data_IF_477067690736
#
_entry.id   IF_477067690736
#
_cell.length_a   1.000
_cell.length_b   1.000
_cell.length_c   1.000
_cell.angle_alpha   90.00
_cell.angle_beta   90.00
_cell.angle_gamma   90.00
#
_symmetry.space_group_name_H-M   'P 1'
#
loop_
_entity.id
_entity.type
_entity.pdbx_description
1 polymer ?
2 polymer ?
#
# COMPACT_ATOMS: atom_id res chain seq x y z
N UNK A 1 3.20 2.79 27.42
CA UNK A 1 1.80 2.33 27.13
C UNK A 1 1.71 0.83 26.81
N UNK A 2 0.50 0.37 26.49
CA UNK A 2 0.21 -1.06 26.35
C UNK A 2 0.22 -1.53 24.90
N UNK A 3 1.10 -2.49 24.62
CA UNK A 3 1.31 -3.01 23.27
C UNK A 3 0.82 -4.45 23.14
N UNK A 4 0.36 -4.81 21.95
CA UNK A 4 -0.04 -6.19 21.64
C UNK A 4 0.72 -6.76 20.47
N UNK A 5 1.44 -7.84 20.73
CA UNK A 5 2.10 -8.63 19.72
C UNK A 5 1.09 -9.68 19.24
N UNK A 6 0.87 -9.72 17.93
CA UNK A 6 -0.04 -10.69 17.33
C UNK A 6 0.70 -11.90 16.78
N UNK A 7 0.01 -13.04 16.76
CA UNK A 7 0.54 -14.27 16.21
C UNK A 7 -0.45 -14.96 15.29
N UNK A 8 0.00 -15.37 14.08
CA UNK A 8 1.31 -15.06 13.52
C UNK A 8 1.30 -13.72 12.78
N UNK A 9 2.46 -13.19 12.43
CA UNK A 9 2.52 -11.99 11.60
C UNK A 9 1.85 -12.21 10.24
N UNK A 10 2.20 -13.33 9.59
CA UNK A 10 1.63 -13.68 8.30
C UNK A 10 1.23 -15.16 8.26
N UNK A 11 0.09 -15.43 7.64
CA UNK A 11 -0.48 -16.76 7.59
C UNK A 11 -1.01 -17.04 6.19
N UNK A 12 -0.64 -18.20 5.65
CA UNK A 12 -1.15 -18.71 4.37
C UNK A 12 -2.14 -19.83 4.64
N UNK A 13 -3.37 -19.67 4.19
CA UNK A 13 -4.42 -20.65 4.48
C UNK A 13 -5.41 -20.84 3.35
N UNK A 14 -6.00 -22.03 3.32
CA UNK A 14 -6.97 -22.41 2.31
C UNK A 14 -8.39 -22.21 2.82
N UNK A 15 -9.30 -21.92 1.89
CA UNK A 15 -10.73 -21.81 2.15
C UNK A 15 -11.25 -23.04 2.93
N UNK A 16 -11.84 -22.79 4.10
CA UNK A 16 -12.39 -23.84 4.95
C UNK A 16 -11.52 -24.22 6.13
N UNK A 17 -10.35 -23.58 6.24
CA UNK A 17 -9.43 -23.85 7.33
C UNK A 17 -9.90 -23.24 8.66
N UNK A 18 -9.31 -23.74 9.75
CA UNK A 18 -9.49 -23.17 11.07
C UNK A 18 -8.33 -22.22 11.37
N UNK A 19 -8.63 -20.93 11.45
CA UNK A 19 -7.60 -19.91 11.70
C UNK A 19 -7.64 -19.41 13.15
N UNK A 20 -6.47 -19.44 13.78
CA UNK A 20 -6.31 -19.01 15.17
C UNK A 20 -5.25 -17.91 15.27
N UNK A 21 -5.69 -16.69 15.57
CA UNK A 21 -4.80 -15.54 15.68
C UNK A 21 -4.69 -15.08 17.14
N UNK A 22 -3.46 -15.00 17.63
CA UNK A 22 -3.17 -14.65 19.03
C UNK A 22 -2.82 -13.17 19.22
N UNK A 23 -3.34 -12.58 20.29
CA UNK A 23 -3.01 -11.22 20.68
C UNK A 23 -2.44 -11.21 22.10
N UNK A 24 -1.12 -10.97 22.21
CA UNK A 24 -0.42 -10.97 23.50
C UNK A 24 -0.10 -9.57 24.01
N UNK A 25 -0.86 -9.10 25.00
CA UNK A 25 -0.67 -7.76 25.58
C UNK A 25 0.53 -7.74 26.51
N UNK A 26 1.03 -6.56 26.83
CA UNK A 26 2.27 -6.47 27.60
C UNK A 26 1.99 -6.23 29.08
N UNK A 27 0.76 -5.82 29.36
CA UNK A 27 0.29 -5.59 30.71
C UNK A 27 -1.20 -5.86 30.73
N UNK A 28 -1.73 -6.09 31.94
CA UNK A 28 -3.11 -6.47 32.14
C UNK A 28 -4.06 -5.51 31.46
N UNK A 29 -4.98 -6.07 30.70
CA UNK A 29 -6.07 -5.30 30.11
C UNK A 29 -7.42 -6.02 30.28
N UNK A 30 -8.51 -5.24 30.35
CA UNK A 30 -9.84 -5.79 30.61
C UNK A 30 -10.52 -6.43 29.38
N UNK A 31 -10.56 -5.71 28.26
CA UNK A 31 -11.23 -6.18 27.04
C UNK A 31 -10.40 -6.00 25.77
N UNK A 32 -10.64 -6.85 24.79
CA UNK A 32 -9.99 -6.74 23.49
C UNK A 32 -11.03 -6.67 22.38
N UNK A 33 -10.68 -5.93 21.34
CA UNK A 33 -11.55 -5.80 20.19
C UNK A 33 -10.73 -6.18 18.96
N UNK A 34 -11.42 -6.61 17.92
CA UNK A 34 -10.74 -7.05 16.71
C UNK A 34 -11.33 -6.35 15.51
N UNK A 35 -10.45 -5.82 14.67
CA UNK A 35 -10.84 -5.20 13.42
C UNK A 35 -10.30 -5.99 12.26
N UNK A 36 -10.94 -5.83 11.11
CA UNK A 36 -10.46 -6.37 9.85
C UNK A 36 -10.22 -5.21 8.91
N UNK A 37 -9.17 -5.29 8.09
CA UNK A 37 -8.90 -4.25 7.10
C UNK A 37 -8.48 -4.83 5.76
N UNK A 38 -9.00 -4.23 4.69
CA UNK A 38 -8.59 -4.56 3.32
C UNK A 38 -8.01 -3.30 2.67
N UNK A 39 -6.92 -3.45 1.88
CA UNK A 39 -6.21 -2.34 1.23
C UNK A 39 -7.12 -1.20 0.75
N UNK A 40 -6.83 0.03 1.19
CA UNK A 40 -7.58 1.22 0.78
C UNK A 40 -8.90 1.48 1.49
N UNK A 41 -9.17 0.73 2.56
CA UNK A 41 -10.39 0.89 3.36
C UNK A 41 -10.07 1.19 4.82
N UNK A 42 -11.00 1.88 5.48
CA UNK A 42 -10.98 2.02 6.95
C UNK A 42 -11.35 0.65 7.52
N UNK A 43 -10.70 0.24 8.63
CA UNK A 43 -11.01 -1.07 9.20
C UNK A 43 -12.46 -1.22 9.66
N UNK A 44 -12.93 -2.47 9.68
CA UNK A 44 -14.26 -2.86 10.15
C UNK A 44 -14.18 -3.53 11.51
N UNK A 45 -15.12 -3.19 12.39
CA UNK A 45 -15.28 -3.87 13.67
C UNK A 45 -15.93 -5.24 13.49
N UNK A 46 -15.33 -6.26 14.13
CA UNK A 46 -15.82 -7.64 14.07
C UNK A 46 -16.18 -8.12 15.47
N UNK A 47 -15.24 -7.93 16.39
CA UNK A 47 -15.41 -8.34 17.77
C UNK A 47 -15.27 -7.11 18.65
N UNK A 48 -16.27 -6.90 19.50
CA UNK A 48 -16.18 -5.91 20.56
C UNK A 48 -16.21 -6.58 21.93
N UNK A 49 -15.63 -5.91 22.92
CA UNK A 49 -15.45 -6.44 24.28
C UNK A 49 -15.15 -7.94 24.33
N UNK A 50 -13.96 -8.28 23.87
CA UNK A 50 -13.37 -9.63 23.94
C UNK A 50 -14.05 -10.73 23.10
N UNK A 51 -15.37 -10.87 23.21
CA UNK A 51 -16.08 -12.01 22.60
C UNK A 51 -17.43 -11.71 21.91
N UNK A 52 -17.84 -10.45 21.88
CA UNK A 52 -19.14 -10.07 21.33
C UNK A 52 -19.06 -9.72 19.84
N UNK A 53 -19.88 -10.39 19.02
CA UNK A 53 -19.95 -10.13 17.57
C UNK A 53 -20.71 -8.85 17.26
N UNK A 54 -20.18 -8.09 16.30
CA UNK A 54 -20.86 -6.89 15.79
C UNK A 54 -21.91 -7.29 14.76
N UNK A 55 -22.95 -6.45 14.59
CA UNK A 55 -24.02 -6.73 13.65
C UNK A 55 -23.50 -6.97 12.23
N UNK A 56 -24.08 -7.97 11.56
CA UNK A 56 -23.73 -8.27 10.17
C UNK A 56 -22.55 -9.23 10.02
N UNK A 57 -21.69 -9.26 11.04
CA UNK A 57 -20.49 -10.10 11.04
C UNK A 57 -20.87 -11.59 11.19
N UNK A 58 -20.38 -12.44 10.27
CA UNK A 58 -20.68 -13.88 10.26
C UNK A 58 -20.21 -14.62 11.51
N UNK A 59 -20.95 -15.66 11.90
CA UNK A 59 -20.66 -16.40 13.13
C UNK A 59 -19.49 -17.39 13.01
N UNK A 60 -18.76 -17.32 11.89
CA UNK A 60 -17.48 -18.03 11.75
C UNK A 60 -16.34 -17.32 12.50
N UNK A 61 -16.59 -16.07 12.89
CA UNK A 61 -15.69 -15.29 13.73
C UNK A 61 -16.07 -15.45 15.19
N UNK A 62 -15.06 -15.70 16.03
CA UNK A 62 -15.25 -15.69 17.47
C UNK A 62 -14.00 -15.13 18.15
N UNK A 63 -14.16 -14.65 19.38
CA UNK A 63 -13.03 -14.17 20.16
C UNK A 63 -13.06 -14.70 21.58
N UNK A 64 -11.90 -14.79 22.21
CA UNK A 64 -11.84 -15.22 23.61
C UNK A 64 -10.56 -14.76 24.28
N UNK A 65 -10.42 -15.11 25.55
CA UNK A 65 -9.22 -14.82 26.33
C UNK A 65 -9.47 -13.80 27.42
N UNK A 66 -8.44 -13.61 28.26
CA UNK A 66 -8.44 -12.63 29.36
C UNK A 66 -7.01 -12.25 29.77
N UNK A 67 -6.87 -11.23 30.62
CA UNK A 67 -5.57 -10.84 31.18
C UNK A 67 -4.65 -10.17 30.16
N UNK A 68 -3.76 -10.96 29.57
CA UNK A 68 -2.91 -10.49 28.47
C UNK A 68 -2.90 -11.43 27.29
N UNK A 69 -3.80 -12.43 27.29
CA UNK A 69 -3.83 -13.42 26.23
C UNK A 69 -5.21 -13.52 25.56
N UNK A 70 -5.29 -13.04 24.33
CA UNK A 70 -6.56 -13.00 23.60
C UNK A 70 -6.45 -13.63 22.24
N UNK A 71 -7.50 -14.33 21.81
CA UNK A 71 -7.49 -14.98 20.50
C UNK A 71 -8.69 -14.64 19.63
N UNK A 72 -8.47 -14.65 18.32
CA UNK A 72 -9.53 -14.60 17.33
C UNK A 72 -9.49 -15.90 16.52
N UNK A 73 -10.66 -16.48 16.30
CA UNK A 73 -10.75 -17.72 15.56
C UNK A 73 -11.71 -17.57 14.37
N UNK A 74 -11.24 -17.95 13.20
CA UNK A 74 -12.13 -18.20 12.07
C UNK A 74 -12.22 -19.71 11.87
N UNK A 75 -13.40 -20.27 12.18
CA UNK A 75 -13.59 -21.73 12.23
C UNK A 75 -13.61 -22.36 10.84
N UNK A 76 -14.19 -21.65 9.88
CA UNK A 76 -14.20 -22.06 8.48
C UNK A 76 -13.89 -20.85 7.59
N UNK A 77 -12.68 -20.81 7.07
CA UNK A 77 -12.19 -19.68 6.27
C UNK A 77 -12.91 -19.50 4.93
N UNK A 78 -13.26 -18.25 4.62
CA UNK A 78 -14.01 -17.92 3.41
C UNK A 78 -13.23 -16.95 2.51
N UNK A 79 -13.69 -16.71 1.26
CA UNK A 79 -12.91 -15.85 0.36
C UNK A 79 -12.88 -14.40 0.81
N UNK A 80 -13.96 -13.95 1.46
CA UNK A 80 -14.07 -12.58 1.94
C UNK A 80 -13.14 -12.28 3.12
N UNK A 81 -12.64 -13.33 3.76
CA UNK A 81 -11.87 -13.17 4.99
C UNK A 81 -10.38 -12.89 4.77
N UNK A 82 -9.91 -13.01 3.53
CA UNK A 82 -8.53 -12.68 3.20
C UNK A 82 -8.33 -11.17 3.27
N UNK A 83 -7.56 -10.76 4.27
CA UNK A 83 -7.43 -9.36 4.68
C UNK A 83 -6.43 -9.27 5.83
N UNK A 84 -6.24 -8.06 6.37
CA UNK A 84 -5.46 -7.89 7.61
C UNK A 84 -6.40 -7.80 8.83
N UNK A 85 -5.90 -8.21 10.00
CA UNK A 85 -6.69 -8.24 11.21
C UNK A 85 -5.91 -7.64 12.38
N UNK A 86 -6.53 -6.69 13.08
CA UNK A 86 -5.88 -6.01 14.18
C UNK A 86 -6.69 -6.19 15.45
N UNK A 87 -6.00 -6.46 16.55
CA UNK A 87 -6.61 -6.42 17.87
C UNK A 87 -6.48 -5.03 18.48
N UNK A 88 -7.50 -4.60 19.22
CA UNK A 88 -7.57 -3.24 19.72
C UNK A 88 -7.87 -3.12 21.22
N UNK A 89 -7.04 -2.32 21.89
CA UNK A 89 -7.19 -2.03 23.32
C UNK A 89 -7.70 -0.60 23.52
N UNK A 90 -8.80 -0.48 24.23
CA UNK A 90 -9.54 0.80 24.36
C UNK A 90 -9.81 1.14 25.83
N UNK A 91 -9.03 0.54 26.74
CA UNK A 91 -9.27 0.68 28.19
C UNK A 91 -8.15 1.37 28.97
N UNK A 92 -7.10 1.80 28.28
CA UNK A 92 -6.05 2.64 28.83
C UNK A 92 -5.66 3.63 27.77
N UNK A 93 -5.17 4.79 28.18
CA UNK A 93 -4.64 5.74 27.23
C UNK A 93 -3.14 5.53 27.15
N UNK A 94 -2.57 5.63 25.94
CA UNK A 94 -3.32 5.80 24.68
C UNK A 94 -3.98 4.50 24.24
N UNK A 95 -5.10 4.62 23.54
CA UNK A 95 -5.71 3.48 22.87
C UNK A 95 -4.65 2.90 21.94
N UNK A 96 -4.56 1.59 21.86
CA UNK A 96 -3.53 0.99 21.03
C UNK A 96 -4.06 -0.16 20.22
N UNK A 97 -3.37 -0.41 19.11
CA UNK A 97 -3.73 -1.47 18.17
C UNK A 97 -2.62 -2.48 18.03
N UNK A 98 -2.99 -3.73 17.79
CA UNK A 98 -2.02 -4.78 17.49
C UNK A 98 -1.24 -4.48 16.22
N UNK A 99 -0.14 -5.19 16.02
CA UNK A 99 0.69 -5.02 14.83
C UNK A 99 0.00 -5.49 13.54
N UNK A 100 -1.06 -6.29 13.67
CA UNK A 100 -1.74 -6.88 12.52
C UNK A 100 -1.29 -8.27 12.19
N UNK A 101 -2.17 -9.03 11.54
CA UNK A 101 -1.87 -10.38 11.06
C UNK A 101 -2.43 -10.55 9.65
N UNK A 102 -1.54 -10.76 8.68
CA UNK A 102 -1.97 -10.86 7.30
C UNK A 102 -2.33 -12.29 6.89
N UNK A 103 -3.58 -12.49 6.49
CA UNK A 103 -4.07 -13.80 6.07
C UNK A 103 -4.17 -13.85 4.55
N UNK A 104 -3.35 -14.71 3.94
CA UNK A 104 -3.22 -14.79 2.50
C UNK A 104 -3.70 -16.13 1.98
N UNK A 105 -3.85 -16.25 0.65
CA UNK A 105 -4.35 -17.48 0.05
C UNK A 105 -3.21 -18.47 -0.19
N UNK A 106 -3.38 -19.68 0.31
CA UNK A 106 -2.48 -20.77 -0.04
C UNK A 106 -2.92 -21.34 -1.37
N UNK A 107 -1.93 -21.57 -2.24
CA UNK A 107 -2.11 -22.31 -3.48
C UNK A 107 -0.77 -22.93 -3.86
N UNK A 108 -0.70 -23.49 -5.06
CA UNK A 108 0.44 -24.27 -5.50
C UNK A 108 1.54 -23.41 -6.12
N UNK A 109 2.75 -23.98 -6.14
CA UNK A 109 3.87 -23.37 -6.83
C UNK A 109 3.50 -22.95 -8.26
N UNK A 110 4.11 -21.85 -8.70
CA UNK A 110 4.01 -21.37 -10.08
C UNK A 110 5.28 -20.58 -10.35
N UNK A 111 6.02 -21.03 -11.36
CA UNK A 111 7.24 -20.34 -11.79
C UNK A 111 6.90 -19.01 -12.45
N UNK A 112 7.69 -17.97 -12.20
CA UNK A 112 7.45 -16.70 -12.88
C UNK A 112 7.90 -16.73 -14.34
N UNK A 113 7.31 -15.87 -15.15
CA UNK A 113 7.82 -15.59 -16.47
C UNK A 113 8.72 -14.36 -16.31
N UNK A 114 9.94 -14.47 -16.81
CA UNK A 114 10.94 -13.41 -16.63
C UNK A 114 11.17 -12.65 -17.93
N UNK A 115 11.13 -11.32 -17.87
CA UNK A 115 11.42 -10.46 -19.02
C UNK A 115 12.33 -9.32 -18.58
N UNK A 116 13.35 -9.04 -19.40
CA UNK A 116 14.25 -7.91 -19.16
C UNK A 116 14.02 -6.82 -20.22
N UNK A 117 14.04 -5.56 -19.79
CA UNK A 117 13.83 -4.41 -20.68
C UNK A 117 15.00 -3.42 -20.61
N UNK A 118 15.73 -3.24 -21.73
CA UNK A 118 16.76 -2.21 -21.82
C UNK A 118 16.18 -0.80 -21.73
N UNK A 119 17.00 0.18 -21.30
CA UNK A 119 16.56 1.59 -21.34
C UNK A 119 16.28 2.05 -22.76
N UNK A 120 15.21 2.82 -22.91
CA UNK A 120 14.90 3.49 -24.17
C UNK A 120 15.98 4.55 -24.49
N UNK A 121 16.09 4.91 -25.77
CA UNK A 121 17.03 5.95 -26.17
C UNK A 121 16.54 7.29 -25.68
N UNK A 122 15.22 7.45 -25.66
CA UNK A 122 14.56 8.63 -25.13
C UNK A 122 15.00 8.96 -23.70
N UNK A 123 15.02 7.94 -22.82
CA UNK A 123 15.55 8.11 -21.47
C UNK A 123 17.05 8.35 -21.46
N UNK A 124 17.78 7.59 -22.27
CA UNK A 124 19.23 7.75 -22.38
C UNK A 124 19.67 9.20 -22.62
N UNK A 125 18.95 9.91 -23.49
CA UNK A 125 19.23 11.33 -23.78
C UNK A 125 19.22 12.24 -22.56
N UNK A 126 18.42 11.88 -21.56
CA UNK A 126 18.28 12.66 -20.32
C UNK A 126 19.46 12.45 -19.35
N UNK A 127 20.24 11.40 -19.56
CA UNK A 127 21.42 11.15 -18.75
C UNK A 127 21.32 10.02 -17.75
N UNK A 128 20.12 9.47 -17.60
CA UNK A 128 19.89 8.36 -16.68
C UNK A 128 19.38 7.15 -17.47
N UNK A 129 19.86 5.96 -17.10
CA UNK A 129 19.35 4.72 -17.67
C UNK A 129 18.60 3.91 -16.62
N UNK A 130 17.43 3.39 -16.98
CA UNK A 130 16.71 2.40 -16.16
C UNK A 130 16.62 1.07 -16.90
N UNK A 131 16.96 -0.01 -16.20
CA UNK A 131 16.84 -1.36 -16.72
C UNK A 131 15.75 -2.01 -15.89
N UNK A 132 14.90 -2.83 -16.50
CA UNK A 132 13.76 -3.40 -15.75
C UNK A 132 13.58 -4.90 -15.94
N UNK A 133 13.50 -5.63 -14.84
CA UNK A 133 13.21 -7.05 -14.90
C UNK A 133 11.79 -7.32 -14.37
N UNK A 134 11.04 -8.13 -15.12
CA UNK A 134 9.66 -8.47 -14.75
C UNK A 134 9.53 -9.96 -14.42
N UNK A 135 8.91 -10.24 -13.27
CA UNK A 135 8.58 -11.60 -12.85
C UNK A 135 7.07 -11.72 -12.83
N UNK A 136 6.51 -12.50 -13.76
CA UNK A 136 5.07 -12.46 -13.96
C UNK A 136 4.36 -13.70 -13.45
N UNK A 137 3.36 -13.46 -12.60
CA UNK A 137 2.41 -14.49 -12.19
C UNK A 137 3.05 -15.72 -11.57
N UNK A 138 3.55 -15.56 -10.35
CA UNK A 138 4.25 -16.64 -9.65
C UNK A 138 3.75 -16.84 -8.22
N UNK A 139 4.12 -17.98 -7.64
CA UNK A 139 3.83 -18.31 -6.26
C UNK A 139 4.90 -19.30 -5.76
N UNK A 140 5.40 -19.11 -4.52
CA UNK A 140 5.03 -18.04 -3.59
C UNK A 140 5.80 -16.74 -3.88
N UNK A 141 5.54 -15.70 -3.09
CA UNK A 141 6.18 -14.39 -3.27
C UNK A 141 7.69 -14.45 -3.19
N UNK A 142 8.22 -15.19 -2.21
CA UNK A 142 9.65 -15.33 -2.05
C UNK A 142 10.30 -15.54 -3.41
N UNK A 143 11.28 -14.69 -3.71
CA UNK A 143 11.99 -14.71 -4.97
C UNK A 143 13.26 -13.91 -4.86
N UNK A 144 14.31 -14.43 -5.50
CA UNK A 144 15.62 -13.80 -5.54
C UNK A 144 15.87 -13.24 -6.95
N UNK A 145 16.24 -11.96 -7.02
CA UNK A 145 16.50 -11.31 -8.29
C UNK A 145 17.86 -10.65 -8.20
N UNK A 146 18.82 -11.24 -8.91
CA UNK A 146 20.19 -10.76 -8.91
C UNK A 146 20.49 -10.07 -10.22
N UNK A 147 20.77 -8.78 -10.15
CA UNK A 147 21.25 -8.02 -11.28
C UNK A 147 22.73 -8.28 -11.48
N UNK A 148 23.12 -8.54 -12.72
CA UNK A 148 24.52 -8.74 -13.05
C UNK A 148 24.95 -7.83 -14.19
N UNK A 149 25.99 -7.05 -13.93
CA UNK A 149 26.49 -6.09 -14.91
C UNK A 149 27.90 -6.51 -15.30
N UNK A 150 28.01 -7.14 -16.47
CA UNK A 150 29.24 -7.82 -16.91
C UNK A 150 29.75 -8.77 -15.83
N UNK A 151 28.80 -9.51 -15.28
CA UNK A 151 29.00 -10.54 -14.26
C UNK A 151 29.25 -10.04 -12.84
N UNK A 152 29.24 -8.72 -12.64
CA UNK A 152 29.37 -8.15 -11.29
C UNK A 152 28.00 -8.11 -10.63
N UNK A 153 27.84 -8.85 -9.53
CA UNK A 153 26.57 -8.88 -8.81
C UNK A 153 26.30 -7.51 -8.23
N UNK A 154 25.16 -6.93 -8.57
CA UNK A 154 24.76 -5.63 -8.02
C UNK A 154 23.99 -5.80 -6.72
N UNK A 155 24.25 -4.90 -5.77
CA UNK A 155 23.61 -4.93 -4.47
C UNK A 155 23.38 -3.50 -3.94
N UNK A 156 22.11 -3.16 -3.71
CA UNK A 156 21.75 -1.85 -3.18
C UNK A 156 21.26 -0.80 -4.16
N UNK A 157 21.54 -0.96 -5.46
CA UNK A 157 21.13 0.04 -6.45
C UNK A 157 19.92 -0.33 -7.33
N UNK A 158 19.13 -1.29 -6.88
CA UNK A 158 17.86 -1.60 -7.54
C UNK A 158 16.70 -1.37 -6.57
N UNK A 159 15.49 -1.19 -7.10
CA UNK A 159 14.27 -1.16 -6.28
C UNK A 159 13.19 -2.12 -6.79
N UNK A 160 12.60 -2.88 -5.86
CA UNK A 160 11.56 -3.87 -6.16
C UNK A 160 10.15 -3.38 -5.76
N UNK A 161 9.14 -3.91 -6.43
CA UNK A 161 7.74 -3.55 -6.18
C UNK A 161 6.90 -4.77 -6.53
N UNK A 162 5.92 -5.08 -5.68
CA UNK A 162 5.19 -6.36 -5.75
C UNK A 162 3.69 -6.12 -5.69
N UNK A 163 2.99 -6.66 -6.69
CA UNK A 163 1.53 -6.61 -6.71
C UNK A 163 1.01 -7.35 -5.48
N UNK A 164 -0.22 -7.07 -5.11
CA UNK A 164 -0.93 -7.85 -4.11
C UNK A 164 -1.34 -9.15 -4.78
N UNK A 165 -1.70 -10.16 -4.00
CA UNK A 165 -2.20 -11.42 -4.56
C UNK A 165 -3.31 -11.17 -5.57
N UNK A 166 -3.27 -11.92 -6.65
CA UNK A 166 -4.23 -11.82 -7.72
C UNK A 166 -5.57 -12.43 -7.30
N UNK A 167 -6.66 -11.66 -7.46
CA UNK A 167 -7.98 -12.07 -6.97
C UNK A 167 -8.54 -13.34 -7.61
N UNK A 168 -7.96 -13.74 -8.75
CA UNK A 168 -8.42 -14.90 -9.51
C UNK A 168 -7.56 -16.14 -9.29
N UNK A 169 -6.24 -15.98 -9.39
CA UNK A 169 -5.34 -17.14 -9.28
C UNK A 169 -4.38 -17.07 -8.09
N UNK A 170 -4.44 -15.97 -7.34
CA UNK A 170 -3.59 -15.78 -6.17
C UNK A 170 -2.08 -15.85 -6.49
N UNK A 171 -1.69 -15.32 -7.66
CA UNK A 171 -0.26 -15.12 -7.95
C UNK A 171 0.16 -13.69 -7.68
N UNK A 172 1.47 -13.47 -7.70
CA UNK A 172 2.06 -12.15 -7.60
C UNK A 172 2.79 -11.84 -8.89
N UNK A 173 3.12 -10.56 -9.10
CA UNK A 173 4.05 -10.14 -10.15
C UNK A 173 4.98 -9.06 -9.60
N UNK A 174 6.23 -9.06 -10.07
CA UNK A 174 7.29 -8.24 -9.47
C UNK A 174 8.14 -7.52 -10.50
N UNK A 175 8.48 -6.28 -10.20
CA UNK A 175 9.38 -5.51 -11.05
C UNK A 175 10.61 -5.04 -10.26
N UNK A 176 11.79 -5.47 -10.70
CA UNK A 176 13.03 -4.94 -10.15
C UNK A 176 13.61 -3.94 -11.14
N UNK A 177 13.94 -2.74 -10.65
CA UNK A 177 14.44 -1.67 -11.52
C UNK A 177 15.85 -1.22 -11.10
N UNK A 178 16.80 -1.35 -12.02
CA UNK A 178 18.17 -0.91 -11.79
C UNK A 178 18.37 0.49 -12.37
N UNK A 179 18.93 1.41 -11.58
CA UNK A 179 19.23 2.77 -12.05
C UNK A 179 20.73 3.02 -12.20
N UNK A 180 21.12 3.63 -13.32
CA UNK A 180 22.52 4.01 -13.60
C UNK A 180 22.56 5.29 -14.40
N UNK A 181 23.65 6.06 -14.27
CA UNK A 181 23.86 7.21 -15.15
C UNK A 181 24.17 6.70 -16.56
N UNK A 182 23.82 7.51 -17.57
CA UNK A 182 24.09 7.22 -18.97
C UNK A 182 25.54 6.79 -19.20
N UNK A 183 26.47 7.58 -18.66
CA UNK A 183 27.92 7.31 -18.79
C UNK A 183 28.33 6.00 -18.13
N UNK A 184 27.75 5.70 -16.97
CA UNK A 184 28.02 4.43 -16.26
C UNK A 184 27.47 3.24 -17.02
N UNK A 185 26.26 3.41 -17.56
CA UNK A 185 25.63 2.40 -18.38
C UNK A 185 26.49 1.99 -19.58
N UNK A 186 27.16 2.99 -20.17
CA UNK A 186 27.98 2.78 -21.36
C UNK A 186 29.34 2.12 -21.06
N UNK A 187 29.67 1.99 -19.78
CA UNK A 187 30.91 1.33 -19.36
C UNK A 187 30.83 -0.19 -19.46
N UNK A 188 29.62 -0.73 -19.50
CA UNK A 188 29.40 -2.19 -19.46
C UNK A 188 28.64 -2.71 -20.67
N UNK A 189 28.74 -4.02 -20.89
CA UNK A 189 28.14 -4.66 -22.05
C UNK A 189 26.90 -5.51 -21.72
N UNK A 190 27.10 -6.55 -20.91
CA UNK A 190 26.06 -7.54 -20.65
C UNK A 190 25.25 -7.19 -19.40
N UNK A 191 23.96 -6.97 -19.60
CA UNK A 191 23.09 -6.66 -18.49
C UNK A 191 22.19 -7.85 -18.29
N UNK A 192 22.17 -8.38 -17.07
CA UNK A 192 21.44 -9.63 -16.79
C UNK A 192 20.59 -9.58 -15.54
N UNK A 193 19.42 -10.21 -15.63
CA UNK A 193 18.53 -10.39 -14.48
C UNK A 193 18.45 -11.89 -14.18
N UNK A 194 18.90 -12.29 -13.00
CA UNK A 194 18.90 -13.72 -12.67
C UNK A 194 17.92 -14.03 -11.56
N UNK A 195 16.95 -14.90 -11.86
CA UNK A 195 15.84 -15.15 -10.95
C UNK A 195 15.90 -16.51 -10.27
N UNK A 196 15.88 -16.48 -8.95
CA UNK A 196 15.85 -17.69 -8.13
C UNK A 196 14.51 -17.75 -7.43
N UNK A 197 13.91 -18.93 -7.47
CA UNK A 197 12.56 -19.17 -6.97
C UNK A 197 12.42 -20.69 -6.89
N UNK A 198 11.50 -21.18 -6.07
CA UNK A 198 11.40 -22.63 -5.85
C UNK A 198 10.75 -23.40 -7.02
N UNK A 199 9.85 -22.74 -7.75
CA UNK A 199 9.23 -23.30 -8.96
C UNK A 199 10.19 -23.47 -10.14
N UNK A 200 11.39 -22.90 -10.00
CA UNK A 200 12.47 -23.09 -10.95
C UNK A 200 13.51 -24.01 -10.35
N UNK A 201 13.74 -25.15 -10.99
CA UNK A 201 14.79 -26.06 -10.55
C UNK A 201 16.17 -25.42 -10.69
N UNK A 202 16.33 -24.61 -11.72
CA UNK A 202 17.56 -23.84 -11.95
C UNK A 202 17.22 -22.35 -12.09
N UNK A 203 18.18 -21.45 -11.75
CA UNK A 203 17.88 -20.03 -11.83
C UNK A 203 17.75 -19.60 -13.29
N UNK A 204 16.84 -18.68 -13.56
CA UNK A 204 16.62 -18.23 -14.93
C UNK A 204 17.25 -16.87 -15.18
N UNK A 205 18.04 -16.78 -16.26
CA UNK A 205 18.80 -15.57 -16.59
C UNK A 205 18.35 -14.94 -17.92
N UNK A 206 17.84 -13.73 -17.84
CA UNK A 206 17.47 -12.96 -19.03
C UNK A 206 18.46 -11.82 -19.20
N UNK A 207 18.97 -11.64 -20.41
CA UNK A 207 19.96 -10.62 -20.65
C UNK A 207 19.88 -9.95 -22.03
N UNK A 208 20.65 -8.89 -22.20
CA UNK A 208 20.87 -8.28 -23.50
C UNK A 208 22.26 -7.67 -23.48
N UNK A 209 22.84 -7.47 -24.66
CA UNK A 209 24.07 -6.71 -24.77
C UNK A 209 23.76 -5.30 -25.20
N UNK A 210 24.27 -4.33 -24.43
CA UNK A 210 24.04 -2.91 -24.71
C UNK A 210 24.43 -2.61 -26.16
N UNK A 211 23.43 -2.22 -26.95
CA UNK A 211 23.61 -1.99 -28.38
C UNK A 211 22.81 -2.95 -29.24
N UNK A 212 21.55 -3.15 -28.86
CA UNK A 212 20.56 -3.96 -29.60
C UNK A 212 20.91 -5.45 -29.74
N UNK B 1 -26.58 8.65 6.84
CA UNK B 1 -26.96 7.32 7.41
C UNK B 1 -26.09 6.94 8.60
N UNK B 2 -25.25 7.90 9.00
CA UNK B 2 -24.08 7.76 9.89
C UNK B 2 -22.80 7.56 9.07
N UNK B 3 -22.40 8.62 8.38
CA UNK B 3 -21.22 8.62 7.54
C UNK B 3 -20.39 9.88 7.72
N UNK B 4 -19.08 9.66 7.90
CA UNK B 4 -18.13 10.74 8.09
C UNK B 4 -17.39 10.95 6.78
N UNK B 5 -17.37 12.20 6.32
CA UNK B 5 -16.65 12.53 5.10
C UNK B 5 -15.49 13.45 5.44
N UNK B 6 -14.28 13.00 5.10
CA UNK B 6 -13.09 13.82 5.34
C UNK B 6 -12.74 14.65 4.10
N UNK B 7 -11.83 15.59 4.25
CA UNK B 7 -11.39 16.40 3.11
C UNK B 7 -10.33 15.65 2.29
N UNK B 8 -9.98 16.19 1.12
CA UNK B 8 -9.08 15.51 0.20
C UNK B 8 -7.62 15.46 0.60
N UNK B 9 -6.82 14.82 -0.26
CA UNK B 9 -5.37 14.63 -0.07
C UNK B 9 -4.62 15.94 0.13
N UNK B 10 -3.53 15.88 0.89
CA UNK B 10 -2.69 17.07 1.11
C UNK B 10 -1.22 16.80 0.81
N UNK B 11 -0.53 17.80 0.30
CA UNK B 11 0.89 17.73 -0.04
C UNK B 11 1.62 18.96 0.50
N UNK B 12 2.43 18.74 1.52
CA UNK B 12 2.93 19.83 2.34
C UNK B 12 4.44 19.80 2.44
N UNK B 13 5.01 20.95 2.78
CA UNK B 13 6.46 21.11 2.93
C UNK B 13 6.89 20.93 4.38
N UNK B 14 8.11 20.43 4.62
CA UNK B 14 8.55 20.32 6.01
C UNK B 14 8.51 21.68 6.71
N UNK B 15 7.96 21.70 7.92
CA UNK B 15 7.94 22.91 8.72
C UNK B 15 6.56 23.53 8.70
N UNK B 16 5.82 23.24 7.63
CA UNK B 16 4.46 23.77 7.46
C UNK B 16 3.47 23.03 8.36
N UNK B 17 2.22 23.41 8.29
CA UNK B 17 1.16 22.76 9.03
C UNK B 17 -0.06 22.54 8.13
N UNK B 18 -0.95 21.63 8.52
CA UNK B 18 -2.17 21.39 7.75
C UNK B 18 -3.34 21.01 8.65
N UNK B 19 -4.52 21.51 8.30
CA UNK B 19 -5.76 21.30 9.04
C UNK B 19 -6.73 20.43 8.25
N UNK B 20 -6.94 19.20 8.70
CA UNK B 20 -7.82 18.24 8.02
C UNK B 20 -9.22 18.34 8.63
N UNK B 21 -10.25 18.10 7.83
CA UNK B 21 -11.64 18.19 8.28
C UNK B 21 -12.39 16.86 8.21
N UNK B 22 -13.41 16.72 9.04
CA UNK B 22 -14.24 15.51 9.06
C UNK B 22 -15.66 15.94 9.38
N UNK B 23 -16.52 15.97 8.35
CA UNK B 23 -17.93 16.35 8.53
C UNK B 23 -18.82 15.15 8.79
N UNK B 24 -19.64 15.26 9.84
CA UNK B 24 -20.52 14.17 10.29
C UNK B 24 -21.98 14.30 9.83
N UNK B 25 -22.61 13.14 9.64
CA UNK B 25 -24.01 12.98 9.21
C UNK B 25 -24.58 11.70 9.81
N UNK B 26 -25.88 11.72 10.13
CA UNK B 26 -26.59 10.52 10.57
C UNK B 26 -26.78 10.37 12.07
N UNK B 27 -26.38 11.39 12.83
CA UNK B 27 -26.56 11.42 14.29
C UNK B 27 -26.40 12.83 14.83
N UNK B 28 -26.63 13.01 16.13
CA UNK B 28 -26.44 14.33 16.74
C UNK B 28 -25.00 14.54 17.24
N UNK B 29 -24.29 15.39 16.50
CA UNK B 29 -22.84 15.60 16.55
C UNK B 29 -22.20 15.71 17.95
N UNK B 30 -22.94 16.28 18.89
CA UNK B 30 -22.40 16.56 20.23
C UNK B 30 -22.50 15.36 21.18
N UNK B 31 -23.29 14.37 20.80
CA UNK B 31 -23.50 13.20 21.66
C UNK B 31 -22.35 12.18 21.63
N UNK B 32 -21.41 12.37 20.70
CA UNK B 32 -20.27 11.46 20.56
C UNK B 32 -18.96 12.21 20.35
N UNK B 33 -17.98 11.90 21.20
CA UNK B 33 -16.62 12.43 21.10
C UNK B 33 -15.97 11.90 19.81
N UNK B 34 -15.23 12.74 19.10
CA UNK B 34 -14.64 12.35 17.79
C UNK B 34 -13.13 12.11 17.85
N UNK B 35 -12.72 10.90 17.49
CA UNK B 35 -11.31 10.50 17.55
C UNK B 35 -10.56 10.65 16.23
N UNK B 36 -9.24 10.57 16.32
CA UNK B 36 -8.40 10.62 15.15
C UNK B 36 -7.32 9.57 15.28
N UNK B 37 -7.01 8.94 14.15
CA UNK B 37 -5.97 7.92 14.09
C UNK B 37 -5.17 8.01 12.80
N UNK B 38 -3.90 7.63 12.86
CA UNK B 38 -3.04 7.66 11.67
C UNK B 38 -2.56 6.27 11.29
N UNK B 39 -2.42 6.06 9.99
CA UNK B 39 -1.86 4.82 9.48
C UNK B 39 -0.71 5.13 8.54
N UNK B 40 0.50 4.84 8.99
CA UNK B 40 1.71 5.09 8.23
C UNK B 40 2.16 3.83 7.51
N UNK B 41 2.65 3.97 6.27
CA UNK B 41 3.17 2.87 5.43
C UNK B 41 3.86 1.78 6.27
N UNK B 42 3.58 0.52 5.93
CA UNK B 42 3.82 -0.58 6.85
C UNK B 42 2.72 -0.42 7.88
N UNK B 43 1.49 -0.55 7.39
CA UNK B 43 0.29 0.02 8.00
C UNK B 43 0.05 -0.26 9.49
N UNK B 44 0.70 0.55 10.33
CA UNK B 44 0.49 0.50 11.77
C UNK B 44 -0.52 1.55 12.18
N UNK B 45 -1.56 1.11 12.88
CA UNK B 45 -2.60 2.01 13.39
C UNK B 45 -2.23 2.59 14.75
N UNK B 46 -2.18 3.91 14.79
CA UNK B 46 -1.87 4.63 16.02
C UNK B 46 -2.96 5.67 16.32
N UNK B 47 -3.41 5.67 17.57
CA UNK B 47 -4.44 6.59 18.02
C UNK B 47 -3.81 7.93 18.37
N UNK B 48 -4.41 9.01 17.89
CA UNK B 48 -3.86 10.33 18.10
C UNK B 48 -4.55 11.01 19.29
N UNK B 49 -5.88 11.03 19.27
CA UNK B 49 -6.64 11.70 20.30
C UNK B 49 -8.06 11.99 19.89
N UNK B 50 -8.85 12.53 20.81
CA UNK B 50 -10.22 12.93 20.50
C UNK B 50 -10.55 14.31 21.04
N UNK B 51 -11.59 14.90 20.46
CA UNK B 51 -12.27 16.05 21.07
C UNK B 51 -13.70 15.67 21.45
N UNK B 52 -14.20 16.30 22.53
CA UNK B 52 -15.62 16.27 22.85
C UNK B 52 -16.26 17.56 22.34
N UNK B 53 -17.07 17.46 21.27
CA UNK B 53 -17.73 18.62 20.66
C UNK B 53 -18.65 19.39 21.63
N UNK B 54 -19.00 18.77 22.75
CA UNK B 54 -19.87 19.39 23.77
C UNK B 54 -19.08 20.25 24.76
N UNK B 55 -18.10 19.65 25.45
CA UNK B 55 -17.22 20.40 26.35
C UNK B 55 -16.18 21.22 25.59
N UNK B 56 -15.62 20.64 24.53
CA UNK B 56 -14.50 21.24 23.81
C UNK B 56 -13.20 20.64 24.35
N UNK B 57 -13.38 19.69 25.27
CA UNK B 57 -12.27 19.01 25.93
C UNK B 57 -11.60 18.02 24.98
N UNK B 58 -10.28 17.91 25.14
CA UNK B 58 -9.47 17.06 24.28
C UNK B 58 -8.54 16.18 25.10
N UNK B 59 -8.32 14.97 24.59
CA UNK B 59 -7.35 14.06 25.17
C UNK B 59 -6.40 13.63 24.03
N UNK B 60 -5.10 13.58 24.30
CA UNK B 60 -4.11 13.27 23.28
C UNK B 60 -3.17 12.16 23.71
N UNK B 61 -2.69 11.42 22.71
CA UNK B 61 -1.62 10.43 22.91
C UNK B 61 -0.33 11.21 23.09
N UNK B 62 0.47 10.84 24.09
CA UNK B 62 1.77 11.48 24.32
C UNK B 62 2.59 11.64 23.05
N UNK B 63 2.75 10.56 22.30
CA UNK B 63 3.49 10.55 21.06
C UNK B 63 3.05 11.67 20.11
N UNK B 64 1.79 12.09 20.23
CA UNK B 64 1.22 13.08 19.31
C UNK B 64 0.95 14.47 19.90
N UNK B 65 1.29 14.69 21.17
CA UNK B 65 1.01 15.96 21.87
C UNK B 65 1.73 17.17 21.25
N UNK B 66 2.94 16.95 20.74
CA UNK B 66 3.73 17.99 20.09
C UNK B 66 3.23 18.28 18.66
N UNK B 67 2.47 17.33 18.11
CA UNK B 67 2.14 17.27 16.69
C UNK B 67 0.72 17.74 16.34
N UNK B 68 -0.27 17.37 17.14
CA UNK B 68 -1.66 17.54 16.76
C UNK B 68 -2.50 18.40 17.69
N UNK B 69 -3.25 19.32 17.09
CA UNK B 69 -4.28 20.06 17.80
C UNK B 69 -5.61 19.70 17.17
N UNK B 70 -6.50 19.16 18.01
CA UNK B 70 -7.82 18.73 17.59
C UNK B 70 -8.88 19.71 18.10
N UNK B 71 -9.59 20.34 17.18
CA UNK B 71 -10.70 21.22 17.51
C UNK B 71 -12.01 20.73 16.86
N UNK B 72 -13.16 21.21 17.35
CA UNK B 72 -14.47 20.88 16.77
C UNK B 72 -15.28 22.13 16.44
N UNK B 73 -16.25 21.98 15.54
CA UNK B 73 -17.16 23.06 15.14
C UNK B 73 -18.59 22.54 15.19
N UNK B 74 -19.31 22.99 16.21
CA UNK B 74 -20.63 22.48 16.57
C UNK B 74 -21.71 22.90 15.58
N UNK B 75 -21.56 24.10 15.03
CA UNK B 75 -22.52 24.62 14.05
C UNK B 75 -22.44 23.85 12.71
N UNK B 76 -21.22 23.61 12.22
CA UNK B 76 -21.04 22.99 10.91
C UNK B 76 -21.02 21.45 10.96
N UNK B 77 -21.05 20.89 12.17
CA UNK B 77 -21.02 19.44 12.37
C UNK B 77 -19.71 18.78 11.95
N UNK B 78 -18.63 19.58 11.88
CA UNK B 78 -17.33 19.04 11.52
C UNK B 78 -16.31 19.10 12.67
N UNK B 79 -15.50 18.05 12.76
CA UNK B 79 -14.29 18.05 13.61
C UNK B 79 -13.03 18.30 12.76
N UNK B 80 -12.06 19.02 13.33
CA UNK B 80 -10.80 19.28 12.66
C UNK B 80 -9.64 18.66 13.42
N UNK B 81 -8.58 18.33 12.68
CA UNK B 81 -7.32 17.93 13.26
C UNK B 81 -6.23 18.68 12.54
N UNK B 82 -5.47 19.46 13.30
CA UNK B 82 -4.40 20.26 12.75
C UNK B 82 -3.07 19.63 13.08
N UNK B 83 -2.23 19.47 12.08
CA UNK B 83 -0.89 18.92 12.31
C UNK B 83 0.15 19.99 12.00
N UNK B 84 1.02 20.25 12.97
CA UNK B 84 2.03 21.29 12.83
C UNK B 84 3.45 20.74 12.81
N UNK B 85 4.38 21.59 12.39
CA UNK B 85 5.79 21.24 12.28
C UNK B 85 6.00 20.01 11.39
N UNK B 86 5.31 19.97 10.25
CA UNK B 86 5.28 18.77 9.42
C UNK B 86 6.70 18.33 9.05
N UNK B 87 6.93 17.03 9.06
CA UNK B 87 8.21 16.43 8.68
C UNK B 87 7.88 15.15 7.93
N UNK B 88 8.81 14.66 7.11
CA UNK B 88 8.54 13.51 6.22
C UNK B 88 7.91 12.28 6.92
N UNK B 89 8.22 12.12 8.20
CA UNK B 89 7.69 11.04 9.04
C UNK B 89 6.18 11.14 9.29
N UNK B 90 5.59 12.30 9.00
CA UNK B 90 4.16 12.55 9.17
C UNK B 90 3.33 12.07 7.98
N UNK B 91 4.02 11.58 6.94
CA UNK B 91 3.38 11.00 5.75
C UNK B 91 2.54 9.80 6.16
N UNK B 92 1.23 9.90 5.98
CA UNK B 92 0.28 8.85 6.38
C UNK B 92 -1.13 9.15 5.92
N UNK B 93 -1.96 8.11 5.94
CA UNK B 93 -3.42 8.26 5.86
C UNK B 93 -3.95 8.60 7.26
N UNK B 94 -4.84 9.59 7.33
CA UNK B 94 -5.48 9.95 8.60
C UNK B 94 -6.97 9.71 8.57
N UNK B 95 -7.49 9.11 9.63
CA UNK B 95 -8.94 8.91 9.78
C UNK B 95 -9.49 9.68 10.96
N UNK B 96 -10.76 10.03 10.87
CA UNK B 96 -11.56 10.34 12.05
C UNK B 96 -12.44 9.11 12.31
N UNK B 97 -12.84 8.93 13.57
CA UNK B 97 -13.70 7.80 13.93
C UNK B 97 -14.60 8.18 15.11
N UNK B 98 -15.85 7.71 15.06
CA UNK B 98 -16.84 8.03 16.08
C UNK B 98 -16.51 7.39 17.42
N UNK B 99 -16.79 8.11 18.51
CA UNK B 99 -16.42 7.66 19.84
C UNK B 99 -17.48 7.00 20.73
N UNK B 100 -18.44 6.33 20.11
CA UNK B 100 -19.42 5.55 20.88
C UNK B 100 -18.94 4.11 21.05
N UNK B 101 -18.50 3.77 22.27
CA UNK B 101 -17.88 2.47 22.53
C UNK B 101 -16.62 2.30 21.70
N UNK B 102 -16.50 1.17 21.01
CA UNK B 102 -15.42 1.01 20.02
C UNK B 102 -15.75 1.78 18.74
N UNK B 103 -14.71 2.11 17.97
CA UNK B 103 -14.89 2.83 16.71
C UNK B 103 -15.67 1.96 15.76
N UNK B 104 -16.91 2.34 15.53
CA UNK B 104 -17.76 1.64 14.59
C UNK B 104 -17.63 2.33 13.26
N UNK B 105 -17.81 3.64 13.27
CA UNK B 105 -17.88 4.42 12.05
C UNK B 105 -16.59 5.23 11.83
N UNK B 106 -16.04 5.07 10.63
CA UNK B 106 -14.81 5.75 10.24
C UNK B 106 -15.07 6.66 9.06
N UNK B 107 -14.31 7.75 8.98
CA UNK B 107 -14.25 8.53 7.75
C UNK B 107 -13.43 7.74 6.74
N UNK B 108 -13.39 8.24 5.50
CA UNK B 108 -12.72 7.51 4.41
C UNK B 108 -11.19 7.68 4.38
N UNK B 109 -10.65 8.46 5.31
CA UNK B 109 -9.22 8.73 5.34
C UNK B 109 -8.80 9.89 4.47
N UNK B 110 -7.79 10.61 4.92
CA UNK B 110 -7.13 11.65 4.15
C UNK B 110 -5.65 11.30 4.07
N UNK B 111 -5.10 11.25 2.86
CA UNK B 111 -3.66 11.00 2.71
C UNK B 111 -2.93 12.33 2.82
N UNK B 112 -1.89 12.34 3.65
CA UNK B 112 -1.06 13.52 3.84
C UNK B 112 0.40 13.20 3.53
N UNK B 113 0.94 13.88 2.53
CA UNK B 113 2.31 13.69 2.10
C UNK B 113 3.15 14.91 2.47
N UNK B 114 4.20 14.69 3.25
CA UNK B 114 5.11 15.79 3.60
C UNK B 114 6.41 15.57 2.87
N UNK B 115 6.84 16.56 2.10
CA UNK B 115 8.03 16.43 1.29
C UNK B 115 8.56 17.80 0.85
N UNK B 116 9.88 17.90 0.78
CA UNK B 116 10.56 19.10 0.25
C UNK B 116 10.45 19.15 -1.28
N UNK B 117 10.00 18.05 -1.88
CA UNK B 117 9.84 17.98 -3.33
C UNK B 117 8.75 18.93 -3.83
N UNK B 118 8.81 19.20 -5.13
CA UNK B 118 7.87 20.06 -5.83
C UNK B 118 7.15 19.30 -6.95
N UNK B 119 5.89 19.68 -7.19
CA UNK B 119 5.09 19.12 -8.28
C UNK B 119 5.92 18.98 -9.57
N UNK B 120 5.84 17.79 -10.16
CA UNK B 120 6.49 17.52 -11.44
C UNK B 120 5.75 16.38 -12.13
N UNK B 121 5.40 16.62 -13.38
CA UNK B 121 4.85 15.56 -14.23
C UNK B 121 5.88 14.48 -14.50
N UNK B 122 5.41 13.25 -14.75
CA UNK B 122 6.32 12.15 -15.03
C UNK B 122 6.83 12.18 -16.46
N UNK B 123 8.04 11.66 -16.68
CA UNK B 123 8.46 11.29 -18.02
C UNK B 123 7.92 9.90 -18.20
N UNK B 124 7.48 9.58 -19.41
CA UNK B 124 6.98 8.23 -19.73
C UNK B 124 7.86 7.60 -20.80
N UNK B 125 8.38 6.42 -20.51
CA UNK B 125 9.31 5.74 -21.41
C UNK B 125 8.78 4.35 -21.74
N UNK B 126 9.03 3.90 -22.99
CA UNK B 126 8.50 2.59 -23.41
C UNK B 126 9.28 1.46 -22.76
N UNK B 127 8.60 0.36 -22.47
CA UNK B 127 9.25 -0.88 -22.10
C UNK B 127 8.94 -1.87 -23.21
N UNK B 128 9.97 -2.22 -23.98
CA UNK B 128 9.78 -2.92 -25.22
C UNK B 128 10.68 -4.13 -25.32
N UNK B 129 10.16 -5.24 -25.91
CA UNK B 129 10.99 -6.41 -26.26
C UNK B 129 11.90 -6.13 -27.46
N UNK B 137 4.41 -17.04 -29.04
CA UNK B 137 3.27 -16.93 -28.14
C UNK B 137 3.12 -15.54 -27.55
N UNK B 138 3.75 -15.30 -26.39
CA UNK B 138 3.57 -14.03 -25.69
C UNK B 138 4.85 -13.25 -25.36
N UNK B 139 4.71 -11.93 -25.42
CA UNK B 139 5.74 -10.97 -25.05
C UNK B 139 5.13 -9.97 -24.05
N UNK B 140 5.98 -9.39 -23.21
CA UNK B 140 5.53 -8.36 -22.30
C UNK B 140 6.06 -7.01 -22.72
N UNK B 141 5.24 -5.99 -22.54
CA UNK B 141 5.65 -4.62 -22.76
C UNK B 141 4.94 -3.73 -21.76
N UNK B 142 5.31 -2.46 -21.76
CA UNK B 142 4.78 -1.55 -20.77
C UNK B 142 5.34 -0.16 -20.91
N UNK B 143 5.06 0.68 -19.92
CA UNK B 143 5.63 2.02 -19.81
C UNK B 143 6.27 2.22 -18.46
N UNK B 144 7.43 2.87 -18.47
CA UNK B 144 8.06 3.35 -17.25
C UNK B 144 7.58 4.77 -16.97
N UNK B 145 6.88 4.95 -15.86
CA UNK B 145 6.37 6.25 -15.48
C UNK B 145 7.32 6.78 -14.42
N UNK B 146 8.22 7.70 -14.80
CA UNK B 146 9.34 8.11 -13.93
C UNK B 146 9.41 9.60 -13.55
N UNK B 147 9.98 9.87 -12.37
CA UNK B 147 10.27 11.23 -11.88
C UNK B 147 9.04 12.12 -11.77
N UNK B 148 8.07 11.66 -10.99
CA UNK B 148 6.89 12.46 -10.72
C UNK B 148 6.71 12.72 -9.20
N UNK B 149 5.90 13.73 -8.90
CA UNK B 149 5.55 14.10 -7.54
C UNK B 149 4.31 15.00 -7.59
N UNK B 150 3.35 14.77 -6.70
CA UNK B 150 3.30 13.65 -5.75
C UNK B 150 2.55 12.46 -6.33
N UNK B 151 2.11 11.56 -5.46
CA UNK B 151 1.18 10.50 -5.82
C UNK B 151 -0.22 11.11 -5.99
N UNK B 152 -1.12 10.46 -6.76
CA UNK B 152 -0.96 9.23 -7.51
C UNK B 152 -0.77 9.42 -9.02
N UNK B 153 -0.64 8.30 -9.73
CA UNK B 153 -0.71 8.26 -11.18
C UNK B 153 -1.65 7.12 -11.58
N UNK B 154 -2.41 7.33 -12.65
CA UNK B 154 -3.21 6.25 -13.21
C UNK B 154 -2.69 5.86 -14.59
N UNK B 155 -2.62 4.55 -14.82
CA UNK B 155 -2.25 4.02 -16.12
C UNK B 155 -3.33 3.06 -16.60
N UNK B 156 -3.84 3.32 -17.79
CA UNK B 156 -4.75 2.41 -18.45
C UNK B 156 -4.12 1.99 -19.78
N UNK B 157 -4.73 1.03 -20.44
CA UNK B 157 -4.22 0.60 -21.73
C UNK B 157 -5.26 0.73 -22.82
N UNK B 158 -4.82 1.25 -23.97
CA UNK B 158 -5.70 1.47 -25.13
C UNK B 158 -7.02 2.09 -24.69
N UNK B 159 -6.92 3.23 -24.00
CA UNK B 159 -8.06 3.99 -23.50
C UNK B 159 -9.11 3.18 -22.72
N UNK B 160 -8.68 2.06 -22.14
CA UNK B 160 -9.54 1.25 -21.29
C UNK B 160 -9.97 -0.08 -21.90
N UNK B 161 -9.48 -0.39 -23.08
CA UNK B 161 -9.91 -1.60 -23.78
C UNK B 161 -9.16 -2.84 -23.30
N UNK B 162 -7.89 -2.67 -22.92
CA UNK B 162 -7.10 -3.77 -22.39
C UNK B 162 -7.02 -3.67 -20.87
N UNK B 163 -7.21 -4.82 -20.21
CA UNK B 163 -7.28 -4.88 -18.75
C UNK B 163 -6.68 -6.19 -18.26
N UNK B 164 -6.76 -7.23 -19.09
CA UNK B 164 -6.23 -8.55 -18.78
C UNK B 164 -4.72 -8.56 -18.95
N UNK B 165 -4.02 -9.14 -17.97
CA UNK B 165 -2.56 -9.21 -18.03
C UNK B 165 -1.86 -7.92 -17.66
N UNK B 166 -2.64 -6.85 -17.51
CA UNK B 166 -2.12 -5.59 -16.99
C UNK B 166 -1.76 -5.76 -15.51
N UNK B 167 -0.50 -5.49 -15.19
CA UNK B 167 -0.07 -5.26 -13.82
C UNK B 167 0.44 -3.84 -13.78
N UNK B 168 0.04 -3.10 -12.75
CA UNK B 168 0.49 -1.73 -12.58
C UNK B 168 1.04 -1.61 -11.17
N UNK B 169 2.37 -1.53 -11.10
CA UNK B 169 3.07 -1.73 -9.85
C UNK B 169 2.92 -0.54 -8.91
N UNK B 170 2.90 -0.79 -7.58
CA UNK B 170 2.96 0.31 -6.62
C UNK B 170 4.18 1.17 -6.88
N UNK B 171 4.06 2.48 -6.63
CA UNK B 171 5.15 3.43 -6.82
C UNK B 171 6.26 3.24 -5.78
N UNK B 172 7.51 3.48 -6.19
CA UNK B 172 8.62 3.55 -5.25
C UNK B 172 9.10 4.99 -5.13
N UNK B 173 9.72 5.32 -4.00
CA UNK B 173 10.23 6.66 -3.76
C UNK B 173 11.74 6.64 -3.90
N UNK B 174 12.23 7.31 -4.94
CA UNK B 174 13.65 7.38 -5.23
C UNK B 174 14.36 8.33 -4.25
N UNK B 175 15.68 8.24 -4.19
CA UNK B 175 16.46 9.10 -3.30
C UNK B 175 16.33 10.57 -3.70
N UNK B 176 15.77 10.81 -4.89
CA UNK B 176 15.61 12.17 -5.41
C UNK B 176 14.40 12.87 -4.83
N UNK B 177 13.56 12.10 -4.13
CA UNK B 177 12.28 12.60 -3.63
C UNK B 177 11.18 12.55 -4.67
N UNK B 178 11.45 11.86 -5.79
CA UNK B 178 10.48 11.69 -6.86
C UNK B 178 10.12 10.21 -7.04
N UNK B 179 8.83 9.96 -7.28
CA UNK B 179 8.32 8.61 -7.44
C UNK B 179 8.58 8.04 -8.84
N UNK B 180 8.32 6.74 -8.98
CA UNK B 180 8.47 6.05 -10.25
C UNK B 180 7.75 4.71 -10.19
N UNK B 181 7.25 4.27 -11.33
CA UNK B 181 6.51 3.01 -11.41
C UNK B 181 6.50 2.50 -12.85
N UNK B 182 6.33 1.19 -13.01
CA UNK B 182 6.09 0.60 -14.32
C UNK B 182 4.70 -0.01 -14.35
N UNK B 183 4.06 0.05 -15.53
CA UNK B 183 2.84 -0.67 -15.81
C UNK B 183 3.11 -1.49 -17.04
N UNK B 184 2.87 -2.78 -16.94
CA UNK B 184 3.15 -3.72 -18.02
C UNK B 184 1.91 -4.56 -18.37
N UNK B 185 1.95 -5.17 -19.55
CA UNK B 185 0.88 -6.03 -20.04
C UNK B 185 1.52 -7.03 -20.98
N UNK B 186 1.00 -8.24 -21.00
CA UNK B 186 1.45 -9.22 -21.98
C UNK B 186 0.57 -9.18 -23.22
N UNK B 187 1.20 -9.52 -24.34
CA UNK B 187 0.61 -9.40 -25.67
C UNK B 187 1.06 -10.59 -26.52
N UNK B 188 0.24 -11.03 -27.49
CA UNK B 188 0.73 -12.05 -28.43
C UNK B 188 1.89 -11.55 -29.32
N UNK B 189 2.95 -12.34 -29.43
CA UNK B 189 4.17 -11.87 -30.10
C UNK B 189 4.05 -11.61 -31.61
N UNK B 190 3.05 -12.20 -32.25
CA UNK B 190 2.80 -12.01 -33.68
C UNK B 190 2.14 -10.66 -33.95
N UNK B 191 1.66 -10.03 -32.90
CA UNK B 191 0.98 -8.74 -33.01
C UNK B 191 1.94 -7.53 -32.98
N UNK B 192 3.19 -7.79 -32.63
CA UNK B 192 4.18 -6.74 -32.31
C UNK B 192 4.30 -5.53 -33.26
N UNK B 193 4.72 -5.76 -34.50
CA UNK B 193 4.89 -4.65 -35.44
C UNK B 193 3.60 -4.03 -35.99
N UNK B 194 2.45 -4.54 -35.56
CA UNK B 194 1.19 -4.26 -36.25
C UNK B 194 0.06 -3.78 -35.34
N UNK B 195 -0.06 -4.39 -34.16
CA UNK B 195 -1.08 -4.02 -33.18
C UNK B 195 -0.63 -2.80 -32.38
N UNK B 196 -1.54 -1.86 -32.17
CA UNK B 196 -1.20 -0.72 -31.34
C UNK B 196 -1.45 -0.99 -29.85
N UNK B 197 -0.47 -0.59 -29.03
CA UNK B 197 -0.60 -0.59 -27.57
C UNK B 197 -0.26 0.80 -27.01
N UNK B 198 -1.22 1.42 -26.34
CA UNK B 198 -1.02 2.75 -25.79
C UNK B 198 -1.18 2.80 -24.27
N UNK B 199 -0.20 3.47 -23.64
CA UNK B 199 -0.24 3.88 -22.24
C UNK B 199 -1.05 5.11 -22.09
N UNK B 200 -2.11 5.04 -21.30
CA UNK B 200 -2.76 6.27 -20.87
C UNK B 200 -2.31 6.57 -19.47
N UNK B 201 -1.33 7.47 -19.37
CA UNK B 201 -0.80 7.92 -18.08
C UNK B 201 -1.48 9.21 -17.71
N UNK B 202 -1.94 9.29 -16.46
CA UNK B 202 -2.60 10.47 -15.96
C UNK B 202 -1.99 10.92 -14.64
N UNK B 203 -1.45 12.13 -14.62
CA UNK B 203 -0.93 12.73 -13.39
C UNK B 203 -1.70 14.02 -13.10
N UNK B 204 -2.82 13.88 -12.37
CA UNK B 204 -3.70 15.00 -12.07
C UNK B 204 -2.97 16.15 -11.36
N UNK B 205 -2.24 15.87 -10.26
CA UNK B 205 -1.61 16.96 -9.50
C UNK B 205 -0.77 17.96 -10.32
N UNK B 206 -0.27 17.56 -11.49
CA UNK B 206 0.45 18.49 -12.37
C UNK B 206 -0.23 18.65 -13.71
N UNK B 207 -1.48 18.18 -13.81
CA UNK B 207 -2.27 18.23 -15.06
C UNK B 207 -1.50 17.68 -16.24
N UNK B 208 -0.93 16.49 -16.07
CA UNK B 208 -0.15 15.86 -17.12
C UNK B 208 -0.83 14.58 -17.57
N UNK B 209 -1.29 14.60 -18.81
CA UNK B 209 -1.83 13.44 -19.49
C UNK B 209 -0.96 13.15 -20.71
N UNK B 210 -0.37 11.97 -20.76
CA UNK B 210 0.32 11.51 -21.96
C UNK B 210 -0.17 10.13 -22.37
N UNK B 211 -0.43 10.00 -23.68
CA UNK B 211 -0.75 8.73 -24.30
C UNK B 211 0.47 8.21 -25.03
N UNK B 212 1.11 7.18 -24.48
CA UNK B 212 2.33 6.65 -25.07
C UNK B 212 2.13 5.30 -25.76
N UNK B 213 2.36 5.30 -27.07
CA UNK B 213 2.38 4.07 -27.86
C UNK B 213 3.68 3.33 -27.64
N UNK B 214 3.58 2.01 -27.45
CA UNK B 214 4.76 1.18 -27.21
C UNK B 214 4.98 0.18 -28.35
N UNK B 215 6.17 0.23 -28.93
CA UNK B 215 6.60 -0.75 -29.95
C UNK B 215 8.08 -1.08 -29.79
N UNK B 216 8.54 -2.20 -30.39
CA UNK B 216 9.98 -2.48 -30.40
C UNK B 216 10.73 -1.46 -31.26
#
# INVERSE_FOLDING_TARGET
>A
DIQMTQSPSTLSASVGDRVTITCSASSSISYMHWYQQKPGKAPKLLIYTTSNLASGVPARFSGSGSGTEFTLTISSLQPDDFATYYCHQRSTYPLTFGQGTKVEVKRTVAAPSVFIFPPSDEQLKSGTASVVCLLNNFYPREAKVQWKVDNALQSGNSQESVTEQDSKDSTYSLSSTLTLSKADYEKHKVYACEVTHQGLSSPVTKSFNRGE
>B
QVQLVQSGAEVKKPGSSVKVSCKASGYTFTSYRMHWVRQAPGQGLEWIGYINPSTGYTEYNQKFKDKATITADESTNTAYMELSSLRSEDTAVYYCARGGGVFDYWGQGTLVTVSSASTKGPSVFPLAPSSKSTSGGTAALGCLVKDYFPEPVTVSWNSGALTSGVHTFPAVLQSSGLYSLSSVVTVPSSSLGTQTYICNVNHKPSNTKVDKKVEP
#
